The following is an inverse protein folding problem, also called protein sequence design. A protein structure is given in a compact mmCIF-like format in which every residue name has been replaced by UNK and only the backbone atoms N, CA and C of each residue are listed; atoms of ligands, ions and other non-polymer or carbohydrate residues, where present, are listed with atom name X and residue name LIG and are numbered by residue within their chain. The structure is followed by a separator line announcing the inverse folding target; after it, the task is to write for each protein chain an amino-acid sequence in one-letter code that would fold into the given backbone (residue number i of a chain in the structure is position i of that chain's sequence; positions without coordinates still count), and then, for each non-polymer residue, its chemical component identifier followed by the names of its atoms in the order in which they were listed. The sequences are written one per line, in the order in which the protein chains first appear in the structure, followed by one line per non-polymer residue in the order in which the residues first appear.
data_IF_549646457513
#
_entry.id   IF_549646457513
#
_cell.length_a   1.000
_cell.length_b   1.000
_cell.length_c   1.000
_cell.angle_alpha   90.00
_cell.angle_beta   90.00
_cell.angle_gamma   90.00
#
_symmetry.space_group_name_H-M   'P 1'
#
loop_
_entity.id
_entity.type
_entity.pdbx_description
1 polymer ?
#
# COMPACT_ATOMS: atom_id res chain seq x y z
N UNK A 1 40.88 -8.91 -12.53
CA UNK A 1 41.18 -7.38 -11.30
C UNK A 1 39.60 -7.08 -10.90
N UNK A 2 38.78 -7.82 -9.89
CA UNK A 2 37.30 -7.47 -9.46
C UNK A 2 37.39 -5.75 -9.07
N UNK A 3 36.63 -4.90 -9.99
CA UNK A 3 36.53 -3.40 -9.78
C UNK A 3 35.56 -3.61 -8.32
N UNK A 4 36.60 -3.85 -6.87
CA UNK A 4 35.01 -3.70 -5.61
C UNK A 4 34.43 -1.97 -5.87
N UNK A 5 33.33 -2.13 -6.02
CA UNK A 5 32.14 -0.90 -6.11
C UNK A 5 33.28 0.14 -4.83
N UNK A 6 33.82 1.79 -5.08
CA UNK A 6 34.12 2.59 -4.25
C UNK A 6 33.34 2.54 -2.83
N UNK A 7 31.86 2.33 -3.25
CA UNK A 7 30.77 2.30 -1.54
C UNK A 7 30.75 1.12 -1.00
N UNK A 8 31.83 0.08 -1.21
CA UNK A 8 32.36 -0.91 -0.35
C UNK A 8 33.39 -0.65 0.43
N UNK A 9 34.28 0.51 0.35
CA UNK A 9 35.57 0.96 1.26
C UNK A 9 34.68 1.79 2.28
N UNK A 10 33.11 2.19 2.38
CA UNK A 10 33.04 2.82 3.44
C UNK A 10 32.30 2.01 4.90
N UNK A 11 32.35 2.09 5.97
CA UNK A 11 31.41 1.41 7.06
C UNK A 11 29.69 2.26 6.82
N UNK A 12 29.37 2.15 5.62
CA UNK A 12 27.89 2.54 5.20
C UNK A 12 27.11 1.42 5.24
N UNK A 13 26.53 1.45 6.01
CA UNK A 13 25.05 0.34 6.26
C UNK A 13 24.26 0.67 5.25
N UNK A 14 24.82 0.20 3.77
CA UNK A 14 23.53 1.11 2.52
C UNK A 14 22.57 0.36 2.91
N UNK A 15 21.92 -0.56 3.34
CA UNK A 15 20.67 -0.70 3.68
C UNK A 15 20.06 0.21 4.60
N UNK A 16 20.36 0.64 5.46
CA UNK A 16 20.05 1.41 6.63
C UNK A 16 20.42 3.26 6.10
N UNK A 17 20.65 3.36 5.23
CA UNK A 17 20.80 4.63 4.57
C UNK A 17 20.58 5.12 3.51
N UNK A 18 19.20 4.40 2.71
CA UNK A 18 18.38 4.62 1.67
C UNK A 18 17.00 4.54 1.85
N UNK A 19 15.86 5.46 2.02
CA UNK A 19 14.81 5.50 2.96
C UNK A 19 14.04 4.61 1.87
N UNK A 20 12.82 3.75 1.92
CA UNK A 20 12.15 2.91 0.84
C UNK A 20 11.22 4.14 0.31
N UNK A 21 11.73 4.52 -1.05
CA UNK A 21 10.24 4.77 -1.75
C UNK A 21 8.83 4.73 -1.40
N UNK A 22 7.76 4.87 -1.03
CA UNK A 22 6.63 4.35 -0.39
C UNK A 22 5.95 4.37 -1.99
N UNK A 23 5.92 5.26 -2.64
CA UNK A 23 5.44 4.91 -4.12
C UNK A 23 5.75 3.93 -5.08
N UNK A 24 7.01 3.40 -4.82
CA UNK A 24 6.87 2.27 -5.35
C UNK A 24 7.02 0.99 -4.72
N UNK A 25 7.43 1.03 -3.19
CA UNK A 25 7.28 -0.12 -2.22
C UNK A 25 5.97 0.12 -2.06
N UNK A 26 4.71 0.70 -1.44
CA UNK A 26 3.89 1.25 -0.93
C UNK A 26 2.84 0.52 -2.39
N UNK A 27 2.83 1.87 -3.38
CA UNK A 27 1.52 1.90 -4.04
C UNK A 27 1.48 1.10 -4.95
N UNK A 28 2.34 1.30 -6.04
CA UNK A 28 2.82 0.55 -7.19
C UNK A 28 3.24 -1.20 -7.07
N UNK A 29 3.59 -1.53 -5.35
CA UNK A 29 4.07 -2.82 -5.16
C UNK A 29 3.39 -3.24 -4.28
N UNK A 30 2.75 -3.04 -2.60
CA UNK A 30 1.75 -3.63 -2.33
C UNK A 30 0.45 -3.34 -2.52
N UNK A 31 -0.54 -1.92 -2.85
CA UNK A 31 -1.90 -1.79 -3.49
C UNK A 31 -2.01 -2.35 -4.88
N UNK A 32 -1.32 -2.07 -5.63
CA UNK A 32 -1.30 -2.95 -7.07
C UNK A 32 -1.25 -4.41 -6.98
N UNK A 33 -0.58 -4.97 -6.08
CA UNK A 33 -0.24 -6.78 -5.74
C UNK A 33 -1.82 -6.92 -5.12
N UNK A 34 -2.37 -5.82 -4.13
CA UNK A 34 -3.41 -6.53 -3.30
C UNK A 34 -4.97 -6.76 -4.61
N UNK A 35 -4.92 -5.06 -5.69
CA UNK A 35 -5.75 -5.65 -6.34
C UNK A 35 -5.66 -6.14 -7.50
N UNK A 36 -4.52 -7.16 -7.85
CA UNK A 36 -4.18 -8.05 -8.26
C UNK A 36 -4.82 -9.22 -7.64
N UNK A 37 -4.66 -9.57 -6.53
CA UNK A 37 -5.36 -10.39 -5.68
C UNK A 37 -7.02 -10.17 -5.93
N UNK A 38 -7.29 -9.50 -5.65
CA UNK A 38 -9.21 -9.21 -5.58
C UNK A 38 -9.78 -8.99 -6.99
N UNK A 39 -9.01 -8.34 -8.08
CA UNK A 39 -9.25 -8.33 -9.51
C UNK A 39 -9.25 -9.76 -10.37
N UNK A 40 -8.13 -10.76 -10.45
CA UNK A 40 -7.31 -11.96 -11.16
C UNK A 40 -7.85 -12.64 -10.03
N UNK A 41 -7.87 -13.00 -8.67
CA UNK A 41 -7.48 -14.39 -8.02
C UNK A 41 -6.20 -14.85 -8.09
N UNK A 42 -5.15 -13.90 -8.30
CA UNK A 42 -4.16 -14.66 -9.22
C UNK A 42 -3.50 -15.45 -7.69
N UNK A 43 -3.58 -15.28 -6.87
CA UNK A 43 -3.13 -15.71 -5.29
C UNK A 43 -4.01 -16.75 -4.77
N UNK A 44 -5.55 -16.14 -4.34
CA UNK A 44 -6.48 -17.04 -3.93
C UNK A 44 -7.71 -16.65 -4.75
N UNK A 45 -8.49 -17.60 -4.96
CA UNK A 45 -9.64 -17.19 -5.47
C UNK A 45 -10.64 -16.95 -4.42
N UNK A 46 -10.68 -16.86 -2.97
CA UNK A 46 -11.72 -16.71 -1.87
C UNK A 46 -12.17 -15.45 -1.69
N UNK A 47 -10.69 -14.56 -1.86
CA UNK A 47 -11.00 -12.81 -1.69
C UNK A 47 -10.81 -12.36 -3.37
N UNK A 48 -11.07 -12.88 -4.58
CA UNK A 48 -11.60 -12.51 -5.88
C UNK A 48 -13.10 -12.05 -5.80
N UNK A 49 -13.02 -10.85 -6.45
CA UNK A 49 -14.51 -9.98 -6.89
C UNK A 49 -15.09 -10.81 -7.92
N UNK A 50 -16.50 -11.05 -7.27
CA UNK A 50 -17.55 -11.26 -9.01
C UNK A 50 -17.36 -10.20 -9.86
N UNK A 51 -17.81 -10.08 -10.89
CA UNK A 51 -17.82 -9.16 -11.77
C UNK A 51 -18.99 -7.81 -11.59
N UNK A 52 -20.03 -8.14 -10.69
CA UNK A 52 -20.76 -7.91 -10.07
C UNK A 52 -20.42 -7.07 -9.05
N UNK A 53 -19.52 -7.41 -7.98
CA UNK A 53 -18.43 -6.77 -7.07
C UNK A 53 -17.67 -5.63 -7.94
N UNK A 54 -16.69 -5.99 -8.98
CA UNK A 54 -16.44 -5.22 -9.52
C UNK A 54 -17.10 -4.17 -9.83
N UNK A 55 -18.09 -4.44 -10.61
CA UNK A 55 -18.97 -3.18 -10.90
C UNK A 55 -19.24 -2.10 -10.51
N UNK A 56 -19.85 -2.84 -9.21
CA UNK A 56 -20.02 -1.79 -7.73
C UNK A 56 -18.77 -1.26 -7.16
N UNK A 57 -17.82 -1.23 -7.22
CA UNK A 57 -16.83 -0.57 -6.34
C UNK A 57 -16.37 0.43 -7.81
N UNK A 58 -16.03 0.07 -9.15
CA UNK A 58 -15.85 0.70 -10.30
C UNK A 58 -17.41 1.80 -10.02
N UNK A 59 -18.56 1.78 -10.06
CA UNK A 59 -19.54 2.63 -9.86
C UNK A 59 -19.50 3.56 -8.38
N UNK A 60 -18.97 2.91 -7.37
CA UNK A 60 -18.87 4.00 -6.30
C UNK A 60 -17.45 4.34 -6.62
N UNK A 61 -16.63 4.67 -7.55
CA UNK A 61 -15.22 5.49 -7.30
C UNK A 61 -16.04 6.44 -8.90
N UNK A 62 -16.64 6.28 -9.83
CA UNK A 62 -17.06 7.27 -10.53
C UNK A 62 -18.15 8.01 -10.20
N UNK A 63 -18.64 7.51 -8.69
CA UNK A 63 -19.83 8.44 -8.02
C UNK A 63 -18.66 9.64 -7.13
N UNK A 64 -17.49 8.98 -6.71
CA UNK A 64 -16.92 10.10 -5.98
C UNK A 64 -15.81 10.77 -6.97
N UNK A 65 -15.33 10.14 -8.33
CA UNK A 65 -14.75 11.39 -9.08
C UNK A 65 -15.93 13.05 -8.81
N UNK A 66 -16.52 12.81 -8.83
CA UNK A 66 -17.75 14.00 -8.88
C UNK A 66 -17.35 15.16 -8.07
N UNK A 67 -16.76 14.63 -6.76
CA UNK A 67 -16.82 15.39 -5.27
C UNK A 67 -14.81 14.98 -5.36
N UNK A 68 -13.88 15.08 -5.84
CA UNK A 68 -12.82 15.11 -6.02
C UNK A 68 -12.01 16.24 -6.31
N UNK A 69 -11.38 16.64 -5.44
CA UNK A 69 -10.82 18.49 -4.90
C UNK A 69 -10.21 18.61 -5.94
N UNK A 70 -9.71 19.72 -6.73
CA UNK A 70 -8.68 20.08 -7.68
C UNK A 70 -7.19 19.68 -6.89
N UNK A 71 -6.66 19.62 -5.94
CA UNK A 71 -5.35 19.45 -5.55
C UNK A 71 -5.01 17.82 -5.69
N UNK A 72 -6.19 16.95 -6.16
CA UNK A 72 -5.63 15.89 -6.84
C UNK A 72 -5.37 15.79 -8.20
N UNK A 73 -3.83 15.51 -8.49
CA UNK A 73 -3.58 15.22 -9.65
C UNK A 73 -4.16 14.19 -10.60
N UNK A 74 -4.73 13.33 -10.18
CA UNK A 74 -5.84 12.64 -10.52
C UNK A 74 -7.11 12.31 -10.22
N UNK A 75 -8.37 11.94 -11.08
CA UNK A 75 -9.50 11.66 -10.28
C UNK A 75 -9.91 10.44 -10.40
N UNK A 76 -10.80 9.76 -9.36
CA UNK A 76 -10.95 8.18 -9.58
C UNK A 76 -11.47 8.23 -11.04
N UNK A 77 -11.02 6.56 -10.85
CA UNK A 77 -11.97 5.84 -11.86
C UNK A 77 -12.06 4.40 -11.73
N UNK A 78 -12.46 3.80 -12.97
CA UNK A 78 -13.02 2.26 -13.06
C UNK A 78 -11.87 1.59 -12.19
N UNK A 79 -12.03 1.05 -11.26
CA UNK A 79 -11.34 -0.28 -11.22
C UNK A 79 -11.10 -1.24 -12.02
N UNK A 80 -12.08 -1.08 -13.14
CA UNK A 80 -11.74 -1.93 -14.39
C UNK A 80 -10.25 -1.88 -15.12
N UNK A 81 -9.59 -0.10 -14.79
CA UNK A 81 -8.43 -0.13 -15.07
C UNK A 81 -7.36 -0.04 -14.54
N UNK A 82 -7.57 -0.54 -13.36
CA UNK A 82 -6.32 -0.63 -12.77
C UNK A 82 -5.28 -1.08 -12.94
N UNK A 83 -4.73 -1.81 -14.05
CA UNK A 83 -3.47 -2.42 -14.54
C UNK A 83 -2.75 -0.89 -14.84
N UNK A 84 -3.21 -0.34 -15.54
CA UNK A 84 -2.81 1.32 -16.19
C UNK A 84 -2.83 2.53 -15.22
N UNK A 85 -3.21 2.40 -13.81
CA UNK A 85 -3.39 3.40 -12.84
C UNK A 85 -1.67 3.53 -12.49
N UNK A 86 -1.13 4.77 -12.46
CA UNK A 86 -0.24 5.22 -12.21
C UNK A 86 -0.48 5.21 -10.37
N UNK A 87 1.56 5.43 -9.67
CA UNK A 87 1.88 5.53 -8.46
C UNK A 87 0.55 6.34 -7.75
N UNK A 88 0.37 7.69 -8.08
CA UNK A 88 -0.50 8.65 -7.71
C UNK A 88 -2.07 8.25 -7.86
N UNK A 89 -2.44 7.93 -8.41
CA UNK A 89 -3.86 6.98 -8.60
C UNK A 89 -3.90 5.82 -7.10
N UNK A 90 -3.02 5.11 -7.26
CA UNK A 90 -2.97 4.01 -6.51
C UNK A 90 -2.71 5.00 -5.09
N UNK A 91 -1.70 5.94 -4.42
CA UNK A 91 -1.72 6.33 -3.42
C UNK A 91 -3.27 7.21 -2.99
N UNK A 92 -4.06 7.70 -3.96
CA UNK A 92 -5.20 8.31 -3.79
C UNK A 92 -6.59 7.39 -3.38
N UNK A 93 -6.02 6.25 -3.93
CA UNK A 93 -7.01 4.69 -3.57
C UNK A 93 -6.55 4.55 -2.26
N UNK A 94 -5.41 4.19 -2.15
CA UNK A 94 -5.25 3.73 -0.74
C UNK A 94 -6.00 4.44 0.46
N UNK A 95 -5.23 5.93 0.15
CA UNK A 95 -5.36 6.60 1.42
C UNK A 95 -6.93 7.67 1.25
N UNK A 96 -7.46 7.35 0.23
CA UNK A 96 -9.03 8.25 0.44
C UNK A 96 -10.15 7.45 0.10
N UNK A 97 -10.16 6.64 -1.26
CA UNK A 97 -11.26 5.90 -1.71
C UNK A 97 -11.62 4.82 -1.19
N UNK A 98 -10.57 3.98 -1.10
CA UNK A 98 -10.72 2.35 -0.26
C UNK A 98 -11.45 2.42 0.51
N UNK A 99 -12.02 2.80 1.20
CA UNK A 99 -11.80 2.31 2.75
C UNK A 99 -13.48 2.54 2.09
N UNK A 100 -14.18 3.35 1.64
CA UNK A 100 -15.63 3.35 1.25
C UNK A 100 -15.91 3.12 0.27
N UNK A 101 -14.90 2.83 -0.52
CA UNK A 101 -15.40 2.06 -2.16
C UNK A 101 -15.27 0.06 -1.81
N UNK A 102 -14.72 -0.13 -0.97
CA UNK A 102 -14.14 -1.25 -0.89
C UNK A 102 -15.63 -2.02 0.25
N UNK A 103 -16.12 -1.09 1.69
CA UNK A 103 -17.20 -1.99 2.34
C UNK A 103 -18.44 -2.27 2.26
N UNK A 104 -18.45 -3.62 2.67
CA UNK A 104 -19.45 -4.27 2.92
C UNK A 104 -19.32 -4.72 0.77
N UNK A 105 -18.17 -5.00 -0.04
CA UNK A 105 -17.84 -5.70 -1.07
C UNK A 105 -17.20 -6.56 -0.98
N UNK A 106 -15.66 -5.89 -0.10
CA UNK A 106 -14.68 -6.80 -0.48
C UNK A 106 -14.83 -8.24 1.32
N UNK A 107 -14.70 -9.03 0.76
CA UNK A 107 -14.76 -9.99 2.13
C UNK A 107 -13.98 -9.49 3.43
N UNK A 108 -14.69 -9.54 4.76
CA UNK A 108 -14.75 -9.09 6.12
C UNK A 108 -13.22 -8.82 6.17
N UNK A 109 -12.53 -10.13 6.47
CA UNK A 109 -11.36 -10.33 6.50
C UNK A 109 -10.45 -10.01 5.34
N UNK A 110 -10.60 -9.95 4.66
CA UNK A 110 -9.54 -9.04 3.51
C UNK A 110 -9.44 -7.44 3.86
N UNK A 111 -11.25 -6.53 4.16
CA UNK A 111 -11.30 -5.69 4.11
C UNK A 111 -10.99 -4.76 5.38
N UNK A 112 -10.66 -5.38 6.77
CA UNK A 112 -10.13 -5.52 7.77
C UNK A 112 -8.64 -5.61 7.51
N UNK A 113 -8.04 -6.15 7.02
CA UNK A 113 -6.76 -6.63 6.80
C UNK A 113 -6.12 -5.32 5.65
N UNK A 114 -6.69 -4.76 5.04
CA UNK A 114 -6.68 -3.46 4.16
C UNK A 114 -6.42 -2.38 5.00
N UNK A 115 -7.47 -2.24 6.07
CA UNK A 115 -7.76 -1.62 6.80
C UNK A 115 -6.12 -0.95 7.53
N UNK A 116 -5.89 -2.04 8.00
CA UNK A 116 -4.54 -2.43 8.70
C UNK A 116 -3.41 -1.32 7.85
N UNK A 117 -3.26 -1.67 6.32
CA UNK A 117 -2.05 -0.78 5.82
C UNK A 117 -2.79 0.46 5.66
N UNK A 118 -4.32 0.72 5.36
CA UNK A 118 -4.68 2.13 5.24
C UNK A 118 -3.82 3.07 6.12
N UNK A 119 -4.53 2.29 7.52
CA UNK A 119 -4.16 2.92 8.68
C UNK A 119 -2.77 3.42 9.06
N UNK A 120 -2.06 2.37 9.24
CA UNK A 120 -0.71 2.57 9.04
C UNK A 120 -0.10 3.46 8.23
N UNK A 121 -0.33 3.90 7.09
CA UNK A 121 0.70 4.49 5.77
C UNK A 121 -0.08 5.85 6.31
N UNK A 122 -1.63 6.17 6.26
CA UNK A 122 -2.14 7.60 6.64
C UNK A 122 -1.13 8.09 8.26
N UNK A 123 -1.07 7.22 8.91
CA UNK A 123 0.02 7.87 10.45
C UNK A 123 1.46 8.31 9.29
N UNK A 124 2.33 7.28 8.54
CA UNK A 124 3.62 7.79 8.64
C UNK A 124 3.66 8.57 7.36
N UNK A 125 2.62 8.57 6.58
CA UNK A 125 2.74 9.81 5.95
C UNK A 125 2.28 10.86 6.74
N UNK A 126 1.85 11.34 7.87
CA UNK A 126 1.29 12.76 8.36
C UNK A 126 2.55 13.18 8.98
N UNK A 127 2.30 14.69 8.99
CA UNK A 127 3.46 15.18 9.28
C UNK A 127 3.19 15.98 11.17
N UNK A 128 1.95 15.25 11.50
CA UNK A 128 2.31 14.98 12.95
C UNK A 128 1.32 14.13 13.71
N UNK A 129 2.30 13.07 13.91
CA UNK A 129 2.42 11.93 14.07
C UNK A 129 2.63 11.77 16.04
N UNK A 130 2.27 10.94 17.39
CA UNK A 130 2.59 11.07 18.37
C UNK A 130 3.17 9.51 18.01
N UNK A 131 4.33 9.54 19.24
CA UNK A 131 4.80 7.72 19.28
C UNK A 131 4.24 6.82 19.20
N UNK A 132 3.31 7.01 20.61
CA UNK A 132 1.66 5.98 20.48
C UNK A 132 1.68 5.69 18.86
N UNK A 133 1.13 6.49 18.14
CA UNK A 133 0.75 6.32 16.77
C UNK A 133 1.69 5.85 15.68
N UNK A 134 3.04 5.95 15.83
CA UNK A 134 4.39 5.32 15.28
C UNK A 134 4.00 3.61 15.60
N UNK A 135 3.81 3.43 17.37
CA UNK A 135 3.78 2.65 17.80
C UNK A 135 2.70 1.52 17.30
N UNK A 136 1.84 1.96 17.01
CA UNK A 136 0.55 1.47 16.52
C UNK A 136 0.79 1.02 15.50
N UNK A 137 1.03 2.13 14.02
CA UNK A 137 2.01 1.53 12.58
C UNK A 137 2.23 0.80 12.44
N UNK A 138 3.30 0.12 13.48
CA UNK A 138 4.93 -0.45 13.20
C UNK A 138 3.67 -1.97 13.72
N UNK A 139 3.06 -2.35 14.91
CA UNK A 139 2.31 -2.94 15.21
C UNK A 139 1.05 -3.79 13.83
N UNK A 140 0.53 -2.81 13.49
CA UNK A 140 -0.40 -2.88 11.99
C UNK A 140 0.55 -3.58 10.94
N UNK A 141 1.46 -2.76 10.68
CA UNK A 141 1.86 -3.48 9.66
C UNK A 141 2.87 -4.73 9.72
N UNK A 142 3.19 -5.10 10.96
CA UNK A 142 3.64 -6.26 11.48
C UNK A 142 2.32 -7.31 10.83
N UNK A 143 0.92 -6.89 11.96
CA UNK A 143 0.22 -7.79 11.38
C UNK A 143 -0.14 -7.86 10.17
N UNK A 144 -0.34 -6.84 9.08
CA UNK A 144 -0.45 -7.15 7.59
C UNK A 144 0.04 -8.01 7.17
N UNK A 145 1.66 -8.09 7.45
CA UNK A 145 2.56 -9.21 6.87
C UNK A 145 2.53 -10.75 7.78
N UNK A 146 2.21 -10.85 8.73
CA UNK A 146 1.93 -12.24 9.70
C UNK A 146 0.89 -12.50 8.34
N UNK A 147 -0.88 -12.38 8.33
CA UNK A 147 -1.52 -12.23 7.66
C UNK A 147 -1.85 -12.53 6.05
N UNK A 148 -0.92 -12.06 5.47
CA UNK A 148 -0.79 -12.06 3.86
C UNK A 148 -1.04 -13.32 3.76
N UNK A 149 -0.05 -14.32 4.21
CA UNK A 149 -0.06 -16.00 4.06
C UNK A 149 -1.27 -16.52 3.93
N UNK A 150 -1.79 -16.73 4.71
CA UNK A 150 -2.73 -17.14 5.21
C UNK A 150 -4.07 -16.66 4.63
N UNK A 151 -4.47 -14.99 4.24
CA UNK A 151 -5.31 -14.72 3.30
C UNK A 151 -5.03 -14.31 1.94
N UNK A 152 -3.65 -15.03 1.44
CA UNK A 152 -3.44 -14.71 -0.04
C UNK A 152 -2.54 -16.22 -0.22
N UNK A 153 -1.99 -17.36 0.08
CA UNK A 153 -1.19 -17.60 -0.16
C UNK A 153 0.37 -17.25 -0.12
N UNK A 154 1.29 -18.44 0.18
CA UNK A 154 2.80 -18.10 0.35
C UNK A 154 3.52 -17.08 -0.36
N UNK A 155 2.86 -17.35 -2.23
CA UNK A 155 3.29 -16.44 -3.34
C UNK A 155 2.78 -14.55 -3.38
N UNK A 156 2.51 -14.35 -2.26
CA UNK A 156 1.89 -12.88 -2.28
C UNK A 156 2.38 -12.70 -0.95
N UNK A 157 3.59 -12.96 -0.61
CA UNK A 157 4.69 -12.29 0.23
C UNK A 157 6.06 -12.16 -0.41
N UNK A 158 6.05 -11.55 -1.55
CA UNK A 158 7.19 -10.68 -1.63
C UNK A 158 8.18 -9.96 -1.28
N UNK A 159 8.92 -9.42 -1.81
CA UNK A 159 9.91 -8.49 -0.88
C UNK A 159 9.44 -7.65 -0.61
N UNK A 160 8.30 -6.60 -1.87
CA UNK A 160 7.51 -5.40 -1.14
C UNK A 160 6.66 -4.95 0.21
N UNK A 161 5.83 -6.73 -0.11
CA UNK A 161 4.94 -7.01 1.46
C UNK A 161 6.64 -6.77 2.64
N UNK A 162 7.44 -7.51 2.77
CA UNK A 162 8.65 -7.68 3.20
C UNK A 162 8.90 -5.79 3.88
N UNK A 163 9.50 -5.38 2.91
CA UNK A 163 9.56 -3.92 2.81
C UNK A 163 9.10 -3.39 3.67
N UNK A 164 7.51 -3.62 3.81
CA UNK A 164 6.97 -2.70 4.90
C UNK A 164 7.43 -2.72 6.29
N UNK A 165 7.91 -3.72 6.94
CA UNK A 165 8.29 -3.71 8.68
C UNK A 165 9.29 -2.54 8.30
N UNK A 166 10.30 -2.53 7.33
CA UNK A 166 10.78 -1.41 7.72
C UNK A 166 10.24 0.12 7.55
N UNK A 167 9.08 0.48 6.94
CA UNK A 167 8.56 1.86 7.16
C UNK A 167 8.47 2.44 8.31
N UNK A 168 8.43 2.44 9.36
CA UNK A 168 8.47 2.72 10.67
C UNK A 168 9.38 3.34 11.06
N UNK A 169 10.88 2.38 10.99
CA UNK A 169 11.91 2.75 11.32
C UNK A 169 12.49 3.51 10.43
N UNK A 170 12.31 3.60 9.13
CA UNK A 170 12.49 4.76 8.25
C UNK A 170 11.96 5.90 8.47
N UNK A 171 10.66 5.79 8.91
CA UNK A 171 9.86 7.07 9.57
C UNK A 171 10.77 7.78 10.79
N UNK A 172 10.79 7.14 11.53
CA UNK A 172 12.09 7.55 13.18
C UNK A 172 13.06 7.80 12.35
N UNK A 173 13.70 7.65 11.46
CA UNK A 173 14.96 8.14 11.35
C UNK A 173 15.31 9.48 10.14
N UNK A 174 14.38 9.44 9.83
CA UNK A 174 14.73 10.45 8.58
C UNK A 174 13.05 11.12 7.92
N UNK A 175 12.10 10.87 9.00
CA UNK A 175 10.84 11.90 8.38
C UNK A 175 9.62 10.99 8.19
N UNK A 176 9.02 12.14 7.93
CA UNK A 176 7.62 11.05 7.17
C UNK A 176 7.68 10.80 5.74
N UNK A 177 6.84 10.17 5.42
CA UNK A 177 6.79 9.18 4.28
C UNK A 177 7.26 10.04 2.89
N UNK A 178 5.87 11.29 3.44
CA UNK A 178 6.54 12.25 2.15
C UNK A 178 7.56 13.14 1.79
N UNK A 179 8.00 13.15 2.55
CA UNK A 179 9.46 13.97 2.32
C UNK A 179 10.79 13.33 2.32
N UNK A 180 10.83 11.89 2.16
CA UNK A 180 11.69 10.94 2.24
C UNK A 180 11.30 10.01 0.80
N UNK A 181 10.17 10.28 -0.53
CA UNK A 181 10.51 9.97 -1.40
C UNK A 181 10.23 10.81 -2.96
#
# INVERSE_FOLDING_TARGET
SDTISPLLQFPLNIVSQVPFDYMHLVCLGVVRRLCKAWMVGNFTKSVKFSCKHIDMVSSRLEKLRKYCPVEFSRLPRSLKDWKDYKATEFRQFLLYTSPVVLNGILQENAYLHFLLLHASIRVLISPTYSKKLLDFSEIALKKFVKLCENLYGKDFVSYNIHGLLHLTEDVRTFGVLDTIS
#
